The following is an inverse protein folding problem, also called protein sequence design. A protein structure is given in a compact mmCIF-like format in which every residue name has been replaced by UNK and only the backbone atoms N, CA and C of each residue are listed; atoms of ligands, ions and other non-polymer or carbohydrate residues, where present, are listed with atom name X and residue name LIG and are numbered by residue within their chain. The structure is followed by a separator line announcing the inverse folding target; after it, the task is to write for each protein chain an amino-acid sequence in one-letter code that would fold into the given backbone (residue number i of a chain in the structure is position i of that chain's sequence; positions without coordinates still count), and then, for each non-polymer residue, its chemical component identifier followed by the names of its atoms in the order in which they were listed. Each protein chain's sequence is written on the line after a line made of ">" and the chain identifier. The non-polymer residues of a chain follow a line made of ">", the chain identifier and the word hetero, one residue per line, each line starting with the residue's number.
data_IF_906516374821
#
_entry.id   IF_906516374821
#
_cell.length_a   1.000
_cell.length_b   1.000
_cell.length_c   1.000
_cell.angle_alpha   90.00
_cell.angle_beta   90.00
_cell.angle_gamma   90.00
#
_symmetry.space_group_name_H-M   'P 1'
#
loop_
_entity.id
_entity.type
_entity.pdbx_description
1 polymer ?
#
# COMPACT_ATOMS: atom_id res chain seq x y z
N UNK A 1 46.19 5.52 -2.51
CA UNK A 1 45.44 3.92 -2.75
C UNK A 1 45.25 3.39 -3.89
N UNK A 2 46.05 2.09 -3.60
CA UNK A 2 46.42 1.26 -5.31
C UNK A 2 44.86 1.08 -5.61
N UNK A 3 44.30 1.26 -6.67
CA UNK A 3 43.26 0.99 -7.01
C UNK A 3 43.47 -0.43 -7.40
N UNK A 4 43.16 -1.72 -6.57
CA UNK A 4 43.07 -2.85 -6.81
C UNK A 4 41.67 -3.21 -7.41
N UNK A 5 42.16 -3.43 -8.60
CA UNK A 5 41.16 -4.05 -10.21
C UNK A 5 41.05 -5.86 -9.96
N UNK A 6 39.75 -6.31 -9.66
CA UNK A 6 39.23 -7.59 -9.55
C UNK A 6 38.47 -7.84 -11.10
N UNK A 7 38.51 -9.76 -11.16
CA UNK A 7 37.96 -9.99 -12.46
C UNK A 7 36.63 -10.63 -11.85
N UNK A 8 35.49 -10.29 -12.50
CA UNK A 8 34.35 -10.90 -11.91
C UNK A 8 34.22 -12.37 -12.55
N UNK A 9 34.00 -13.65 -12.04
CA UNK A 9 33.70 -14.84 -12.39
C UNK A 9 32.62 -15.15 -13.04
N UNK A 10 32.05 -14.47 -13.28
CA UNK A 10 30.41 -14.58 -13.70
C UNK A 10 30.54 -14.16 -15.23
N UNK A 11 31.23 -12.68 -15.05
CA UNK A 11 31.11 -12.09 -16.67
C UNK A 11 32.57 -11.42 -17.32
N UNK A 12 33.65 -11.80 -16.35
CA UNK A 12 34.89 -11.24 -16.75
C UNK A 12 35.46 -10.18 -16.67
N UNK A 13 34.44 -8.93 -16.35
CA UNK A 13 34.45 -7.87 -16.41
C UNK A 13 35.28 -6.76 -15.12
N UNK A 14 36.44 -6.37 -14.97
CA UNK A 14 37.16 -5.17 -14.41
C UNK A 14 36.24 -4.65 -13.43
N UNK A 15 36.09 -4.46 -12.21
CA UNK A 15 35.51 -4.14 -10.84
C UNK A 15 36.29 -3.98 -9.89
N UNK A 16 36.24 -2.64 -9.07
CA UNK A 16 36.79 -1.71 -7.77
C UNK A 16 36.81 -2.91 -6.60
N UNK A 17 35.14 -3.77 -6.72
CA UNK A 17 34.95 -4.87 -5.26
C UNK A 17 34.22 -5.82 -6.10
N UNK A 18 35.00 -6.96 -6.02
CA UNK A 18 33.76 -8.28 -5.82
C UNK A 18 32.85 -8.26 -4.27
N UNK A 19 31.49 -9.23 -4.89
CA UNK A 19 30.83 -9.48 -3.67
C UNK A 19 30.32 -11.24 -3.88
N UNK A 20 31.04 -11.81 -3.58
CA UNK A 20 30.56 -13.42 -3.25
C UNK A 20 31.55 -13.67 -4.90
N UNK A 21 32.46 -13.12 -4.92
CA UNK A 21 33.34 -13.70 -6.46
C UNK A 21 32.68 -12.61 -7.65
N UNK A 22 31.71 -11.93 -7.92
CA UNK A 22 30.86 -11.36 -8.61
C UNK A 22 30.93 -9.56 -8.41
N UNK A 23 30.73 -9.15 -9.79
CA UNK A 23 30.79 -7.58 -9.69
C UNK A 23 29.11 -7.08 -9.86
N UNK A 24 28.88 -6.14 -8.82
CA UNK A 24 27.68 -5.65 -8.56
C UNK A 24 26.65 -5.84 -9.24
N UNK A 25 26.22 -5.88 -10.61
CA UNK A 25 25.63 -5.91 -11.67
C UNK A 25 25.21 -7.59 -12.00
N UNK A 26 26.09 -8.79 -11.88
CA UNK A 26 25.94 -9.92 -11.53
C UNK A 26 25.92 -10.87 -10.64
N UNK A 27 25.72 -9.68 -9.78
CA UNK A 27 25.86 -10.34 -8.36
C UNK A 27 23.97 -9.69 -8.01
N UNK A 28 23.78 -8.42 -8.41
CA UNK A 28 22.07 -8.54 -8.13
C UNK A 28 21.43 -9.25 -9.11
N UNK A 29 21.92 -9.83 -10.31
CA UNK A 29 21.63 -10.51 -10.88
C UNK A 29 21.05 -11.75 -10.52
N UNK A 30 22.08 -12.32 -10.58
CA UNK A 30 22.08 -13.68 -9.39
C UNK A 30 21.19 -13.85 -8.11
N UNK A 31 21.24 -12.65 -6.85
CA UNK A 31 20.28 -12.84 -6.21
C UNK A 31 18.77 -12.78 -6.69
N UNK A 32 18.87 -12.06 -7.43
CA UNK A 32 17.20 -11.91 -7.71
C UNK A 32 16.72 -13.49 -8.34
N UNK A 33 17.57 -13.90 -9.29
CA UNK A 33 17.27 -15.02 -9.93
C UNK A 33 17.18 -16.19 -9.20
N UNK A 34 17.30 -16.21 -7.51
CA UNK A 34 17.51 -17.11 -6.48
C UNK A 34 15.74 -17.98 -6.51
N UNK A 35 15.86 -19.53 -6.18
CA UNK A 35 14.62 -20.22 -5.90
C UNK A 35 14.53 -19.76 -4.19
N UNK A 36 13.18 -19.69 -4.21
CA UNK A 36 12.51 -19.95 -3.00
C UNK A 36 12.48 -21.49 -2.81
N UNK A 37 12.58 -21.78 -1.78
CA UNK A 37 12.15 -23.08 -1.16
C UNK A 37 11.01 -23.13 -1.10
N UNK A 38 10.95 -24.66 -1.32
CA UNK A 38 8.92 -25.20 -1.45
C UNK A 38 8.56 -24.93 0.08
N UNK A 39 7.62 -24.76 0.59
CA UNK A 39 7.03 -24.57 1.47
C UNK A 39 7.36 -23.54 2.87
N UNK A 40 8.65 -22.44 1.84
CA UNK A 40 9.28 -21.07 2.49
C UNK A 40 7.75 -20.23 2.90
N UNK A 41 8.06 -19.33 3.86
CA UNK A 41 7.07 -18.00 4.17
C UNK A 41 7.70 -17.12 4.43
N UNK A 42 7.18 -15.71 3.88
CA UNK A 42 7.72 -14.48 4.34
C UNK A 42 7.75 -14.73 5.78
N UNK A 43 9.21 -14.10 6.28
CA UNK A 43 10.10 -14.19 7.30
C UNK A 43 9.31 -13.04 8.47
N UNK A 44 8.68 -11.91 7.23
CA UNK A 44 8.12 -10.82 7.70
C UNK A 44 6.48 -11.37 8.34
N UNK A 45 5.60 -11.66 7.02
CA UNK A 45 4.26 -11.67 7.25
C UNK A 45 3.85 -13.11 7.24
N UNK A 46 4.46 -14.05 6.71
CA UNK A 46 3.84 -15.63 7.09
C UNK A 46 3.50 -15.68 5.40
N UNK A 47 3.31 -14.56 4.51
CA UNK A 47 2.53 -14.85 3.21
C UNK A 47 3.53 -16.21 2.86
N UNK A 48 2.15 -17.24 2.23
CA UNK A 48 3.03 -18.64 1.76
C UNK A 48 3.10 -18.77 -0.17
N UNK A 49 2.23 -17.87 -0.27
CA UNK A 49 2.59 -17.24 -2.18
C UNK A 49 3.55 -17.60 -2.59
N UNK A 50 4.16 -18.81 -3.00
CA UNK A 50 5.67 -18.96 -4.04
C UNK A 50 5.91 -17.88 -4.57
N UNK A 51 5.39 -17.54 -6.06
CA UNK A 51 5.16 -16.63 -6.82
C UNK A 51 5.50 -15.05 -6.25
N UNK A 52 5.24 -15.03 -4.89
CA UNK A 52 5.34 -13.59 -4.27
C UNK A 52 6.72 -13.41 -3.57
N UNK A 53 7.15 -14.85 -3.40
CA UNK A 53 8.36 -14.77 -2.58
C UNK A 53 9.85 -14.22 -3.17
N UNK A 54 10.59 -13.90 -2.84
CA UNK A 54 11.71 -13.74 -3.30
C UNK A 54 12.94 -14.20 -2.49
N UNK A 55 14.02 -14.71 -1.80
CA UNK A 55 14.97 -14.47 -0.92
C UNK A 55 16.00 -13.12 -1.28
N UNK A 56 16.11 -12.91 -0.02
CA UNK A 56 16.81 -11.27 0.42
C UNK A 56 18.21 -11.87 1.23
N UNK A 57 19.03 -11.13 1.11
CA UNK A 57 19.97 -11.08 1.77
C UNK A 57 20.07 -10.00 3.08
N UNK A 58 19.56 -10.45 4.22
CA UNK A 58 19.37 -9.72 5.65
C UNK A 58 20.70 -9.93 6.61
N UNK A 59 21.66 -9.21 6.47
CA UNK A 59 22.63 -9.29 8.21
C UNK A 59 23.69 -10.68 7.38
N UNK A 60 24.13 -10.64 6.33
CA UNK A 60 24.71 -11.68 5.63
C UNK A 60 23.62 -13.08 5.57
N UNK A 61 22.31 -13.85 6.14
CA UNK A 61 22.09 -14.38 5.64
C UNK A 61 21.02 -14.21 4.62
N UNK A 62 20.28 -15.31 4.37
CA UNK A 62 19.27 -15.46 3.29
C UNK A 62 18.20 -15.59 3.75
N UNK A 63 16.93 -14.89 3.68
CA UNK A 63 15.84 -14.96 4.23
C UNK A 63 14.52 -14.71 3.19
N UNK A 64 13.76 -15.68 3.72
CA UNK A 64 12.41 -15.44 2.02
C UNK A 64 11.79 -14.34 2.86
N UNK A 65 11.21 -13.38 1.86
CA UNK A 65 10.66 -12.17 1.81
C UNK A 65 9.65 -12.02 0.78
N UNK A 66 8.46 -11.56 0.90
CA UNK A 66 7.34 -11.15 -0.27
C UNK A 66 8.15 -9.90 -0.83
N UNK A 67 8.07 -10.12 -2.07
CA UNK A 67 8.15 -8.41 -2.63
C UNK A 67 7.83 -7.11 -2.19
N UNK A 68 7.02 -7.30 -1.11
CA UNK A 68 6.62 -6.00 -0.28
C UNK A 68 7.72 -5.70 0.80
N UNK A 69 8.05 -6.88 1.29
CA UNK A 69 8.71 -6.68 2.53
C UNK A 69 9.82 -6.17 2.38
N UNK A 70 10.59 -7.24 1.04
CA UNK A 70 11.78 -7.20 0.49
C UNK A 70 11.83 -5.83 0.16
N UNK A 71 11.32 -5.26 -0.90
CA UNK A 71 11.07 -3.30 -1.20
C UNK A 71 11.31 -2.59 0.02
N UNK A 72 10.33 -2.85 1.17
CA UNK A 72 10.30 -2.00 2.43
C UNK A 72 11.96 -1.98 2.71
N UNK A 73 12.22 -3.17 3.72
CA UNK A 73 13.32 -3.48 4.26
C UNK A 73 14.62 -2.80 3.72
N UNK A 74 14.75 -2.33 2.43
CA UNK A 74 15.89 -1.98 1.74
C UNK A 74 16.18 -0.32 2.10
N UNK A 75 14.45 0.25 1.71
CA UNK A 75 14.28 2.19 2.81
C UNK A 75 14.24 2.00 3.96
N UNK A 76 14.48 0.81 4.90
CA UNK A 76 14.58 1.48 6.34
C UNK A 76 15.87 2.03 6.29
N UNK A 77 15.67 3.19 7.50
CA UNK A 77 17.26 3.95 8.16
C UNK A 77 16.88 4.14 9.05
N UNK A 78 17.67 3.63 10.51
CA UNK A 78 19.04 2.93 10.18
C UNK A 78 18.69 1.52 9.78
N UNK A 79 19.12 0.47 9.26
CA UNK A 79 18.49 -0.89 9.13
C UNK A 79 18.58 -1.69 10.01
N UNK A 80 17.62 -2.63 10.69
CA UNK A 80 17.17 -3.09 11.60
C UNK A 80 18.88 -4.73 11.72
N UNK A 81 19.34 -4.79 12.70
CA UNK A 81 19.57 -5.88 13.09
C UNK A 81 19.16 -7.14 12.58
N UNK A 82 18.36 -7.31 13.68
CA UNK A 82 17.17 -8.45 13.60
C UNK A 82 16.28 -8.57 12.83
N UNK A 83 15.76 -9.71 12.71
CA UNK A 83 14.40 -9.77 12.01
C UNK A 83 13.25 -9.51 12.53
N UNK A 84 13.12 -9.60 13.91
CA UNK A 84 11.77 -9.23 14.95
C UNK A 84 12.17 -7.41 14.70
N UNK A 85 13.22 -6.68 14.96
CA UNK A 85 13.42 -5.45 14.78
C UNK A 85 12.64 -5.04 13.13
N UNK A 86 12.81 -5.76 12.16
CA UNK A 86 12.37 -5.79 10.97
C UNK A 86 10.99 -5.74 11.14
N UNK A 87 10.66 -6.73 12.13
CA UNK A 87 8.80 -7.20 11.69
C UNK A 87 8.65 -6.01 12.77
N UNK A 88 9.07 -5.88 13.71
CA UNK A 88 8.52 -4.58 14.45
C UNK A 88 8.11 -3.06 13.89
N UNK A 89 8.88 -2.52 13.00
CA UNK A 89 9.09 -1.89 11.81
C UNK A 89 7.89 -1.68 10.89
N UNK A 90 8.17 -2.89 10.38
CA UNK A 90 7.30 -2.89 9.21
C UNK A 90 5.46 -3.56 9.61
N UNK A 91 5.49 -4.23 11.02
CA UNK A 91 4.08 -4.03 11.40
C UNK A 91 3.42 -2.78 11.39
N UNK A 92 4.54 -1.68 11.67
CA UNK A 92 3.31 -0.27 12.03
C UNK A 92 3.00 0.10 10.30
N UNK A 93 3.43 -0.18 9.43
CA UNK A 93 3.19 0.06 7.96
C UNK A 93 1.87 -1.05 7.35
N UNK A 94 1.63 -2.11 8.10
CA UNK A 94 0.61 -3.00 8.25
C UNK A 94 -0.45 -2.60 8.43
N UNK A 95 -1.55 -1.52 7.63
CA UNK A 95 -2.82 -1.94 8.17
C UNK A 95 -3.89 -2.81 8.78
N UNK A 96 -3.49 -3.81 9.77
CA UNK A 96 -4.15 -4.49 10.94
C UNK A 96 -5.46 -3.95 11.49
N UNK A 97 -5.82 -2.80 11.77
CA UNK A 97 -6.70 -2.55 11.79
C UNK A 97 -7.23 -1.77 10.49
N UNK A 98 -8.92 -1.95 10.52
CA UNK A 98 -9.34 -0.70 9.81
C UNK A 98 -9.55 1.05 10.27
N UNK A 99 -9.05 2.03 9.45
CA UNK A 99 -8.65 3.38 10.32
C UNK A 99 -10.11 4.05 9.90
N UNK A 100 -11.29 3.05 9.44
CA UNK A 100 -12.44 3.54 10.14
C UNK A 100 -12.94 3.48 11.62
N UNK A 101 -12.50 5.49 11.65
CA UNK A 101 -12.66 6.18 13.50
C UNK A 101 -13.98 5.82 13.71
N UNK A 102 -14.69 4.46 13.66
CA UNK A 102 -16.28 4.47 14.38
C UNK A 102 -17.06 5.62 13.61
N UNK A 103 -16.61 6.26 12.02
CA UNK A 103 -17.60 7.03 10.91
C UNK A 103 -17.94 6.57 10.44
N UNK A 104 -19.50 6.53 10.89
CA UNK A 104 -20.94 5.81 10.09
C UNK A 104 -20.29 5.67 8.59
N UNK A 105 -20.44 4.37 7.89
CA UNK A 105 -20.32 4.39 6.40
C UNK A 105 -21.04 5.17 5.62
N UNK A 106 -20.66 6.10 5.41
CA UNK A 106 -21.08 7.07 4.42
C UNK A 106 -22.40 7.10 3.18
N UNK A 107 -22.26 5.55 2.76
CA UNK A 107 -22.79 4.81 1.54
C UNK A 107 -23.99 4.59 1.91
N UNK A 108 -24.78 5.51 1.36
CA UNK A 108 -26.31 4.57 0.90
C UNK A 108 -26.74 3.07 1.13
N UNK A 109 -26.03 2.63 -0.34
CA UNK A 109 -25.75 1.43 -0.31
C UNK A 109 -24.30 0.51 0.43
N UNK A 110 -24.90 -0.15 1.39
CA UNK A 110 -24.16 -0.92 2.10
C UNK A 110 -23.32 -2.32 1.94
N UNK A 111 -22.87 -2.17 0.38
CA UNK A 111 -22.09 -3.76 -0.39
C UNK A 111 -21.44 -3.73 0.56
N UNK A 112 -21.07 -4.50 1.19
CA UNK A 112 -19.79 -5.16 1.99
C UNK A 112 -18.79 -5.36 0.63
N UNK A 113 -17.84 -4.62 1.00
CA UNK A 113 -16.12 -4.98 0.25
C UNK A 113 -15.66 -5.97 0.34
N UNK A 114 -16.31 -6.98 0.18
CA UNK A 114 -15.85 -8.24 -0.17
C UNK A 114 -14.63 -8.93 0.85
N UNK A 115 -15.15 -8.96 2.14
CA UNK A 115 -14.74 -9.42 3.38
C UNK A 115 -15.56 -10.50 3.03
N UNK A 116 -14.80 -11.93 2.88
CA UNK A 116 -15.60 -13.25 2.53
C UNK A 116 -15.80 -13.81 1.20
N UNK A 117 -16.32 -13.22 0.31
CA UNK A 117 -16.31 -13.56 -1.65
C UNK A 117 -15.41 -14.08 -2.14
N UNK A 118 -13.82 -14.46 -1.50
CA UNK A 118 -12.84 -14.98 -2.38
C UNK A 118 -13.23 -16.35 -2.42
N UNK A 119 -14.14 -16.83 -1.77
CA UNK A 119 -13.81 -18.63 -2.13
C UNK A 119 -15.68 -19.21 -2.01
N UNK A 120 -16.23 -18.03 -3.29
CA UNK A 120 -17.53 -18.52 -3.99
C UNK A 120 -17.02 -18.99 -5.32
N UNK A 121 -17.14 -20.04 -5.53
CA UNK A 121 -16.62 -20.77 -7.21
C UNK A 121 -18.19 -19.77 -7.93
N UNK A 122 -17.60 -19.28 -8.86
CA UNK A 122 -18.43 -18.47 -10.41
C UNK A 122 -19.69 -19.69 -10.69
N UNK A 123 -20.62 -19.34 -10.20
CA UNK A 123 -21.96 -20.64 -9.89
C UNK A 123 -23.71 -20.60 -9.80
N UNK A 124 -23.14 -19.86 -8.43
CA UNK A 124 -24.40 -19.49 -7.95
C UNK A 124 -24.97 -18.28 -7.74
N UNK A 125 -26.00 -17.78 -8.76
CA UNK A 125 -26.78 -16.62 -8.73
C UNK A 125 -27.61 -16.61 -7.85
N UNK A 126 -27.57 -15.13 -7.49
CA UNK A 126 -29.00 -15.12 -6.51
C UNK A 126 -29.23 -13.36 -6.51
N UNK A 127 -30.87 -13.15 -7.30
CA UNK A 127 -31.19 -11.83 -7.38
C UNK A 127 -30.96 -10.54 -8.31
N UNK A 128 -30.93 -10.84 -9.25
CA UNK A 128 -31.19 -9.87 -10.30
C UNK A 128 -32.48 -9.41 -10.19
N UNK A 129 -32.62 -9.07 -9.09
CA UNK A 129 -34.68 -8.17 -8.53
C UNK A 129 -34.52 -6.86 -7.63
N UNK A 130 -35.06 -6.27 -8.74
CA UNK A 130 -35.55 -5.16 -8.95
C UNK A 130 -34.86 -4.03 -8.99
N UNK A 131 -34.45 -3.86 -10.06
CA UNK A 131 -34.23 -2.18 -10.40
C UNK A 131 -35.43 -1.16 -11.22
N UNK A 132 -36.30 -1.56 -10.69
CA UNK A 132 -37.31 -1.04 -11.75
C UNK A 132 -38.56 -0.82 -10.08
N UNK A 133 -37.91 0.56 -9.40
CA UNK A 133 -39.17 1.65 -8.95
C UNK A 133 -38.03 2.32 -7.88
N UNK A 134 -36.72 3.35 -8.30
CA UNK A 134 -36.38 4.34 -7.46
C UNK A 134 -36.78 5.51 -8.27
N UNK A 135 -38.01 6.05 -8.16
CA UNK A 135 -38.34 7.79 -8.18
C UNK A 135 -37.98 8.67 -7.33
N UNK A 136 -36.82 9.35 -8.34
CA UNK A 136 -36.32 10.54 -7.14
C UNK A 136 -37.45 11.70 -7.47
N UNK A 137 -38.46 11.91 -6.73
CA UNK A 137 -39.01 13.18 -7.15
C UNK A 137 -38.24 14.37 -6.37
N UNK A 138 -37.97 14.66 -7.64
CA UNK A 138 -37.29 16.46 -7.57
C UNK A 138 -37.83 17.47 -7.28
N UNK A 139 -38.12 17.75 -5.91
CA UNK A 139 -38.24 18.79 -5.34
C UNK A 139 -37.92 19.67 -5.86
N UNK A 140 -38.34 20.89 -7.28
CA UNK A 140 -37.98 22.06 -7.10
C UNK A 140 -38.00 22.84 -6.27
N UNK A 141 -36.43 22.92 -5.25
CA UNK A 141 -36.05 23.93 -4.48
C UNK A 141 -36.51 25.26 -5.07
N UNK A 142 -37.65 26.16 -5.23
CA UNK A 142 -37.87 27.47 -5.36
C UNK A 142 -36.61 28.20 -4.42
N UNK A 143 -35.67 28.86 -5.33
CA UNK A 143 -34.44 29.93 -5.64
C UNK A 143 -33.18 29.55 -4.46
N UNK A 144 -32.01 29.55 -5.31
CA UNK A 144 -30.75 29.72 -4.52
C UNK A 144 -30.88 30.15 -3.27
N UNK A 145 -30.49 30.05 -2.36
CA UNK A 145 -30.34 30.82 -1.19
C UNK A 145 -29.63 32.29 -1.36
N UNK A 146 -29.44 33.45 -1.44
CA UNK A 146 -28.56 34.42 -2.15
C UNK A 146 -26.89 34.05 -1.56
N UNK A 147 -26.18 34.96 -2.66
CA UNK A 147 -25.08 34.61 -2.51
C UNK A 147 -24.50 35.00 -0.70
N UNK A 148 -23.49 34.57 -0.74
CA UNK A 148 -22.56 35.10 1.04
C UNK A 148 -22.13 36.38 0.90
N UNK A 149 -22.16 36.68 -0.67
CA UNK A 149 -21.78 38.50 -0.62
C UNK A 149 -22.87 39.32 -0.87
N UNK A 150 -24.46 39.13 -0.87
CA UNK A 150 -25.40 39.78 -0.88
C UNK A 150 -26.14 39.73 0.25
N UNK A 151 -25.70 39.23 1.41
CA UNK A 151 -25.72 39.22 2.99
C UNK A 151 -25.45 40.30 3.82
N UNK A 152 -23.69 40.71 3.30
CA UNK A 152 -23.05 41.42 3.66
C UNK A 152 -23.90 43.30 3.22
N UNK A 153 -24.61 43.18 2.57
CA UNK A 153 -25.07 44.64 2.22
C UNK A 153 -26.33 44.61 3.30
N UNK A 154 -27.31 44.02 3.32
CA UNK A 154 -28.48 43.75 4.09
C UNK A 154 -28.36 44.30 5.64
N UNK A 155 -27.06 43.70 6.19
CA UNK A 155 -26.92 44.01 7.55
C UNK A 155 -26.34 45.59 7.43
N UNK A 156 -25.68 46.34 6.34
CA UNK A 156 -25.37 47.47 6.40
C UNK A 156 -25.86 49.13 6.28
N UNK A 157 -27.32 48.46 5.76
CA UNK A 157 -28.71 49.14 5.70
C UNK A 157 -29.33 49.28 6.41
N UNK A 158 -29.67 48.57 7.36
CA UNK A 158 -30.33 48.41 8.72
C UNK A 158 -29.85 49.10 9.95
N UNK A 159 -28.56 49.24 9.59
CA UNK A 159 -27.39 49.90 10.85
C UNK A 159 -27.74 51.77 10.79
N UNK A 160 -28.14 52.08 9.49
CA UNK A 160 -28.19 53.60 9.42
C UNK A 160 -29.76 54.31 9.56
N UNK A 161 -30.72 53.40 9.56
CA UNK A 161 -31.88 53.99 10.05
C UNK A 161 -31.92 53.98 11.32
N UNK A 162 -30.73 53.30 12.34
CA UNK A 162 -31.55 53.35 14.04
C UNK A 162 -30.49 54.70 14.74
N UNK A 163 -30.30 55.84 13.60
CA UNK A 163 -30.01 57.03 14.33
C UNK A 163 -30.49 58.59 14.13
N UNK A 164 -31.46 58.37 14.06
CA UNK A 164 -32.24 59.70 14.05
C UNK A 164 -33.36 59.94 15.88
#
# INVERSE_FOLDING_TARGET
>A
MSDTVFKCEACGARANFLRRGRCSICYLRWAETRPVGVGAACSVCGDRRRHNLKLVEFQTRWVPMCHNHAARAFQLQPMPTTIDGLRQRLARDRRWRDRRNKQPDARLIKKERRVGERRVPPGYDDSWMDAEELIIEIIDAGEPPPSPADATRIHLAERTEVTR
#
